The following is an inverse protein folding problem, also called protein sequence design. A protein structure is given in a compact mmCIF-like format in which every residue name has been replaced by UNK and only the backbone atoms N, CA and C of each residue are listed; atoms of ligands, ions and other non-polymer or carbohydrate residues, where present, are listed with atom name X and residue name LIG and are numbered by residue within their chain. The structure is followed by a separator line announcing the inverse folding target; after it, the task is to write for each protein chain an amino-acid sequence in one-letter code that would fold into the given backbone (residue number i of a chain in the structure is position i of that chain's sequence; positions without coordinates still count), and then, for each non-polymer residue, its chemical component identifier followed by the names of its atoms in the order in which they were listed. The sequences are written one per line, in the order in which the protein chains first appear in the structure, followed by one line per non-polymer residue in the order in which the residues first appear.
data_IF_433820995088
#
_entry.id   IF_433820995088
#
_cell.length_a   1.000
_cell.length_b   1.000
_cell.length_c   1.000
_cell.angle_alpha   90.00
_cell.angle_beta   90.00
_cell.angle_gamma   90.00
#
_symmetry.space_group_name_H-M   'P 1'
#
loop_
_entity.id
_entity.type
_entity.pdbx_description
1 polymer ?
#
# COMPACT_ATOMS: atom_id res chain seq x y z
N UNK A 1 37.02 -47.30 23.26
CA UNK A 1 37.25 -46.14 21.85
C UNK A 1 35.89 -45.47 22.35
N UNK A 2 36.83 -43.88 22.66
CA UNK A 2 35.58 -43.09 23.53
C UNK A 2 35.00 -41.95 22.64
N UNK A 3 33.53 -41.99 21.91
CA UNK A 3 32.90 -41.23 21.07
C UNK A 3 32.40 -39.71 22.02
N UNK A 4 33.61 -38.83 21.97
CA UNK A 4 33.90 -37.37 22.58
C UNK A 4 32.12 -37.11 21.84
N UNK A 5 31.10 -36.89 22.21
CA UNK A 5 30.17 -36.13 21.53
C UNK A 5 30.45 -34.82 21.96
N UNK A 6 31.05 -34.25 20.91
CA UNK A 6 31.13 -32.58 20.44
C UNK A 6 29.76 -32.13 20.67
N UNK A 7 29.36 -30.95 21.63
CA UNK A 7 28.07 -30.21 21.22
C UNK A 7 28.53 -29.63 20.36
N UNK A 8 27.49 -29.27 19.68
CA UNK A 8 26.82 -28.15 18.51
C UNK A 8 26.89 -27.17 19.44
N UNK A 9 27.47 -26.21 19.37
CA UNK A 9 27.30 -24.72 19.93
C UNK A 9 27.24 -23.58 18.77
N UNK A 10 27.13 -24.27 17.25
CA UNK A 10 26.49 -23.50 15.94
C UNK A 10 25.18 -22.47 16.57
N UNK A 11 24.21 -22.67 17.51
CA UNK A 11 23.17 -21.82 17.69
C UNK A 11 23.67 -20.93 19.00
N UNK A 12 24.47 -21.65 19.93
CA UNK A 12 24.72 -20.03 20.57
C UNK A 12 25.45 -19.28 20.23
N UNK A 13 26.10 -19.36 19.24
CA UNK A 13 27.11 -18.32 18.53
C UNK A 13 26.48 -17.97 17.43
N UNK A 14 25.30 -18.12 16.88
CA UNK A 14 24.59 -17.32 16.02
C UNK A 14 24.36 -16.33 16.40
N UNK A 15 24.72 -15.34 15.49
CA UNK A 15 24.45 -13.54 15.48
C UNK A 15 23.33 -13.68 14.92
N UNK A 16 22.07 -12.22 15.23
CA UNK A 16 20.85 -12.63 15.41
C UNK A 16 21.38 -11.81 13.77
N UNK A 17 19.89 -12.40 12.28
CA UNK A 17 20.07 -11.77 11.45
C UNK A 17 18.96 -10.40 11.73
N UNK A 18 19.97 -8.84 11.89
CA UNK A 18 19.40 -8.02 12.01
C UNK A 18 19.06 -8.00 10.23
N UNK A 19 17.08 -8.35 10.27
CA UNK A 19 17.07 -7.86 9.09
C UNK A 19 16.11 -6.30 8.74
N UNK A 20 17.55 -5.52 7.79
CA UNK A 20 16.68 -4.17 7.84
C UNK A 20 15.72 -3.75 7.54
N UNK A 21 14.93 -2.72 8.49
CA UNK A 21 13.49 -2.70 8.87
C UNK A 21 13.54 -2.34 7.27
N UNK A 22 12.89 -3.21 6.81
CA UNK A 22 12.01 -2.41 5.60
C UNK A 22 10.99 -2.04 5.46
N UNK A 23 11.12 -0.40 6.42
CA UNK A 23 9.61 0.78 6.64
C UNK A 23 8.76 1.39 6.02
N UNK A 24 9.30 0.92 4.55
CA UNK A 24 8.48 1.85 3.15
C UNK A 24 7.58 0.87 2.24
N UNK A 25 5.90 1.42 2.33
CA UNK A 25 5.31 0.51 1.62
C UNK A 25 4.75 1.38 0.69
N UNK A 26 5.05 1.17 -0.87
CA UNK A 26 4.39 2.30 -1.79
C UNK A 26 3.04 1.31 -2.16
N UNK A 27 2.41 1.55 -2.41
CA UNK A 27 1.08 1.29 -2.87
C UNK A 27 0.93 1.97 -4.29
N UNK A 28 0.27 1.12 -5.43
CA UNK A 28 0.03 1.87 -6.95
C UNK A 28 -1.34 1.05 -7.32
N UNK A 29 -2.15 1.93 -7.21
CA UNK A 29 -3.58 1.46 -7.59
C UNK A 29 -3.96 2.12 -9.01
N UNK A 30 -3.93 1.08 -10.09
CA UNK A 30 -3.93 1.40 -11.29
C UNK A 30 -5.89 1.38 -11.35
N UNK A 31 -6.93 2.39 -11.98
CA UNK A 31 -7.98 3.00 -12.27
C UNK A 31 -8.61 2.63 -10.93
N UNK A 32 -9.77 4.46 -11.39
CA UNK A 32 -9.85 5.41 -10.33
C UNK A 32 -11.66 5.16 -10.81
N UNK A 33 -11.70 4.42 -11.63
CA UNK A 33 -13.16 4.27 -12.10
C UNK A 33 -14.50 3.58 -10.56
N UNK A 34 -15.28 2.87 -11.17
CA UNK A 34 -15.92 1.94 -10.15
C UNK A 34 -15.47 1.78 -9.13
N UNK A 35 -14.63 0.79 -9.02
CA UNK A 35 -14.04 -0.07 -7.93
C UNK A 35 -13.02 0.85 -7.31
N UNK A 36 -12.02 0.92 -8.09
CA UNK A 36 -11.15 2.22 -7.88
C UNK A 36 -11.45 2.95 -7.00
N UNK A 37 -12.53 4.13 -6.98
CA UNK A 37 -12.76 5.25 -6.41
C UNK A 37 -13.89 5.01 -5.19
N UNK A 38 -14.31 3.71 -4.81
CA UNK A 38 -14.37 2.80 -3.56
C UNK A 38 -13.17 2.41 -3.15
N UNK A 39 -12.09 2.09 -3.53
CA UNK A 39 -10.67 1.61 -2.74
C UNK A 39 -10.18 2.56 -2.43
N UNK A 40 -10.11 3.81 -3.28
CA UNK A 40 -8.95 4.81 -3.16
C UNK A 40 -9.02 5.20 -1.06
N UNK A 41 -10.35 5.86 -0.96
CA UNK A 41 -10.73 6.02 0.53
C UNK A 41 -10.13 4.63 1.56
N UNK A 42 -10.69 3.66 0.80
CA UNK A 42 -10.11 2.59 2.00
C UNK A 42 -8.42 2.50 1.77
N UNK A 43 -7.98 2.72 0.97
CA UNK A 43 -6.18 2.72 0.91
C UNK A 43 -5.57 4.13 1.34
N UNK A 44 -6.18 5.16 1.75
CA UNK A 44 -5.97 6.45 2.30
C UNK A 44 -5.97 5.85 4.02
N UNK A 45 -7.40 5.30 3.84
CA UNK A 45 -7.29 5.04 5.50
C UNK A 45 -6.10 3.96 6.27
N UNK A 46 -5.64 3.02 5.33
CA UNK A 46 -4.87 2.18 5.61
C UNK A 46 -3.08 2.75 5.56
N UNK A 47 -3.29 3.14 4.60
CA UNK A 47 -1.52 4.64 4.69
C UNK A 47 -1.46 5.14 5.63
N UNK A 48 -2.80 5.84 6.47
CA UNK A 48 -2.43 6.69 7.80
C UNK A 48 -2.40 5.47 8.65
N UNK A 49 -3.17 4.62 8.82
CA UNK A 49 -2.54 3.20 10.01
C UNK A 49 -1.33 2.91 9.95
N UNK A 50 -0.41 2.53 8.79
CA UNK A 50 0.44 2.26 8.96
C UNK A 50 1.62 3.18 8.94
N UNK A 51 1.50 4.45 8.60
CA UNK A 51 2.05 5.82 9.39
C UNK A 51 2.01 5.83 10.63
N UNK A 52 0.98 5.39 11.20
CA UNK A 52 0.54 5.87 12.68
C UNK A 52 1.53 4.72 13.63
N UNK A 53 1.96 3.31 12.92
CA UNK A 53 2.86 2.14 13.59
C UNK A 53 4.07 1.89 12.95
N UNK A 54 4.24 3.36 12.53
CA UNK A 54 6.08 4.31 11.72
C UNK A 54 6.36 3.00 10.90
N UNK A 55 5.10 2.84 9.94
CA UNK A 55 5.60 2.06 8.67
C UNK A 55 5.40 3.44 7.62
N UNK A 56 6.48 4.15 6.72
CA UNK A 56 6.73 4.89 6.43
C UNK A 56 5.60 4.35 4.82
N UNK A 57 4.60 5.05 4.26
CA UNK A 57 3.56 4.64 3.54
C UNK A 57 3.29 5.49 2.55
N UNK A 58 3.15 5.45 1.21
CA UNK A 58 2.77 6.03 0.07
C UNK A 58 1.76 5.44 -0.52
N UNK A 59 0.37 6.44 -1.61
CA UNK A 59 0.49 6.04 -2.10
C UNK A 59 -0.14 7.08 -3.79
N UNK A 60 0.28 6.13 -4.69
CA UNK A 60 0.22 6.67 -6.12
C UNK A 60 -1.26 5.49 -6.84
N UNK A 61 -2.21 7.00 -7.57
CA UNK A 61 -3.39 6.37 -8.00
C UNK A 61 -2.84 6.96 -9.69
N UNK A 62 -3.41 5.64 -10.78
CA UNK A 62 -2.94 5.78 -12.11
C UNK A 62 -4.26 6.04 -12.49
N UNK A 63 -4.87 6.88 -13.69
CA UNK A 63 -5.93 6.78 -14.31
C UNK A 63 -5.68 7.61 -15.55
N UNK A 64 -5.85 6.86 -16.65
CA UNK A 64 -6.11 7.93 -17.86
C UNK A 64 -7.30 8.56 -18.52
N UNK A 65 -8.28 8.12 -18.01
CA UNK A 65 -9.87 8.52 -17.99
C UNK A 65 -10.25 10.23 -17.55
N UNK A 66 -11.28 10.61 -17.82
CA UNK A 66 -11.58 11.86 -17.20
C UNK A 66 -12.88 11.57 -16.84
N UNK A 67 -13.92 12.15 -15.51
CA UNK A 67 -14.77 12.20 -15.11
C UNK A 67 -15.50 12.12 -16.08
N UNK A 68 -16.99 11.74 -16.23
CA UNK A 68 -18.21 11.91 -17.51
C UNK A 68 -19.18 12.06 -16.41
N UNK A 69 -20.36 12.59 -17.13
CA UNK A 69 -22.15 12.54 -16.52
C UNK A 69 -22.12 11.06 -16.11
N UNK A 70 -21.63 10.09 -17.07
CA UNK A 70 -22.67 8.75 -16.53
C UNK A 70 -21.19 8.36 -15.29
N UNK A 71 -20.57 8.97 -15.10
CA UNK A 71 -19.77 8.87 -13.54
C UNK A 71 -20.22 8.23 -12.42
N UNK A 72 -20.69 9.87 -12.57
CA UNK A 72 -21.22 10.32 -11.48
C UNK A 72 -21.94 9.62 -10.50
N UNK A 73 -23.19 9.05 -11.18
CA UNK A 73 -24.11 8.13 -10.13
C UNK A 73 -23.54 6.59 -9.95
N UNK A 74 -22.30 6.17 -9.94
CA UNK A 74 -21.93 4.93 -9.60
C UNK A 74 -20.24 5.04 -9.53
N UNK A 75 -20.02 5.83 -9.22
CA UNK A 75 -18.39 6.20 -8.75
C UNK A 75 -18.45 7.25 -7.96
N UNK A 76 -17.34 7.58 -7.07
CA UNK A 76 -17.00 8.72 -6.20
C UNK A 76 -16.65 10.25 -6.48
N UNK A 77 -17.83 10.38 -7.58
CA UNK A 77 -17.28 11.46 -8.75
C UNK A 77 -18.46 12.69 -8.20
N UNK A 78 -18.78 13.87 -8.22
CA UNK A 78 -19.68 14.81 -8.25
C UNK A 78 -19.53 15.92 -9.57
N UNK A 79 -20.93 16.36 -9.67
CA UNK A 79 -20.79 17.13 -11.07
C UNK A 79 -20.17 18.02 -11.07
N UNK A 80 -19.24 18.82 -9.80
CA UNK A 80 -18.14 19.32 -10.09
C UNK A 80 -16.99 18.64 -10.78
N UNK A 81 -16.86 17.52 -10.47
CA UNK A 81 -15.82 16.46 -11.40
C UNK A 81 -15.58 16.49 -12.76
N UNK A 82 -17.02 16.68 -13.36
CA UNK A 82 -16.76 16.14 -14.81
C UNK A 82 -15.95 16.84 -15.91
N UNK A 83 -15.10 16.52 -16.40
CA UNK A 83 -14.14 17.03 -17.12
C UNK A 83 -12.58 16.78 -16.50
N UNK A 84 -12.40 16.46 -15.01
CA UNK A 84 -11.34 16.63 -14.53
C UNK A 84 -10.59 15.07 -14.70
N UNK A 85 -9.12 14.77 -14.43
CA UNK A 85 -8.90 13.28 -14.91
C UNK A 85 -9.09 12.53 -13.16
N UNK A 86 -9.88 11.37 -13.40
CA UNK A 86 -10.27 10.58 -12.59
C UNK A 86 -9.34 10.04 -11.10
N UNK A 87 -8.33 10.55 -11.47
CA UNK A 87 -6.70 10.05 -10.42
C UNK A 87 -7.19 11.47 -9.96
N UNK A 88 -6.65 12.38 -10.54
CA UNK A 88 -6.56 13.68 -10.14
C UNK A 88 -7.74 14.23 -9.24
N UNK A 89 -8.73 13.94 -9.29
CA UNK A 89 -10.19 13.91 -8.53
C UNK A 89 -9.86 13.32 -7.15
N UNK A 90 -9.62 12.24 -7.14
CA UNK A 90 -9.31 10.95 -5.65
C UNK A 90 -8.33 11.23 -5.04
N UNK A 91 -7.33 12.13 -5.31
CA UNK A 91 -6.02 11.85 -5.12
C UNK A 91 -5.75 13.16 -3.51
#
# INVERSE_FOLDING_TARGET
MHFHQMMDSSYHNALPILLAPHKQIQFIQVGCGGTGGFLAPMLARLIFALEKVGINASGILVDFDTVETVNVPRQNFCEADIGFNKADVLA
#
